data_IF_375151156350
#
_entry.id   IF_375151156350
#
_cell.length_a   1.000
_cell.length_b   1.000
_cell.length_c   1.000
_cell.angle_alpha   90.00
_cell.angle_beta   90.00
_cell.angle_gamma   90.00
#
_symmetry.space_group_name_H-M   'P 1'
#
loop_
_entity.id
_entity.type
_entity.pdbx_description
1 polymer ?
#
# COMPACT_ATOMS: atom_id res chain seq x y z
N UNK A 1 -33.46 13.18 39.87
CA UNK A 1 -32.37 12.21 40.19
C UNK A 1 -32.46 10.97 38.50
N UNK A 2 -33.82 10.08 38.82
CA UNK A 2 -34.10 8.85 38.25
C UNK A 2 -34.03 9.42 36.59
N UNK A 3 -35.09 10.49 35.78
CA UNK A 3 -34.86 11.07 35.29
C UNK A 3 -33.56 11.84 34.11
N UNK A 4 -32.35 12.11 34.83
CA UNK A 4 -31.48 12.60 34.55
C UNK A 4 -30.91 11.11 34.14
N UNK A 5 -30.16 9.78 35.30
CA UNK A 5 -30.16 8.68 34.89
C UNK A 5 -30.54 7.65 32.89
N UNK A 6 -31.86 7.61 32.87
CA UNK A 6 -32.83 7.53 31.94
C UNK A 6 -32.42 8.16 30.62
N UNK A 7 -32.04 9.76 30.85
CA UNK A 7 -31.60 9.97 29.51
C UNK A 7 -29.88 10.05 29.17
N UNK A 8 -29.09 9.92 30.08
CA UNK A 8 -27.75 9.63 29.96
C UNK A 8 -27.66 7.65 28.94
N UNK A 9 -28.30 6.98 29.80
CA UNK A 9 -28.11 5.30 29.21
C UNK A 9 -29.10 5.54 27.78
N UNK A 10 -29.93 6.50 27.49
CA UNK A 10 -30.69 6.12 26.12
C UNK A 10 -29.81 6.86 25.28
N UNK A 11 -29.19 8.06 25.38
CA UNK A 11 -27.96 8.95 24.78
C UNK A 11 -26.67 7.90 24.39
N UNK A 12 -26.10 6.97 25.19
CA UNK A 12 -24.77 6.25 25.69
C UNK A 12 -24.99 5.11 24.25
N UNK A 13 -26.65 4.48 24.20
CA UNK A 13 -26.97 3.66 23.41
C UNK A 13 -26.84 3.74 21.96
N UNK A 14 -27.67 5.30 21.93
CA UNK A 14 -27.97 5.74 20.61
C UNK A 14 -26.65 5.81 19.45
N UNK A 15 -25.20 6.73 20.86
CA UNK A 15 -24.11 6.77 20.13
C UNK A 15 -23.59 5.08 19.45
N UNK A 16 -23.74 4.68 20.66
CA UNK A 16 -22.79 3.25 20.04
C UNK A 16 -23.54 2.68 19.02
N UNK A 17 -24.79 2.65 18.95
CA UNK A 17 -25.70 1.97 17.51
C UNK A 17 -24.71 2.46 15.93
N UNK A 18 -24.59 3.82 16.38
CA UNK A 18 -24.46 4.91 14.97
C UNK A 18 -22.84 4.17 14.95
N UNK A 19 -22.17 4.51 15.80
CA UNK A 19 -21.02 3.50 15.83
C UNK A 19 -20.32 2.60 14.98
N UNK A 20 -21.38 1.40 15.42
CA UNK A 20 -21.56 0.42 14.89
C UNK A 20 -22.12 -0.22 13.67
N UNK A 21 -22.89 0.69 13.33
CA UNK A 21 -23.93 1.04 11.69
C UNK A 21 -22.47 1.03 10.99
N UNK A 22 -21.86 2.27 11.41
CA UNK A 22 -20.36 3.16 10.55
C UNK A 22 -19.64 2.09 10.02
N UNK A 23 -18.90 0.89 11.19
CA UNK A 23 -18.16 -0.01 11.18
C UNK A 23 -18.70 -0.99 10.03
N UNK A 24 -19.95 -1.27 10.48
CA UNK A 24 -20.55 -2.37 9.27
C UNK A 24 -20.83 -1.96 8.04
N UNK A 25 -20.99 -0.44 8.01
CA UNK A 25 -20.73 0.05 6.64
C UNK A 25 -19.37 0.22 5.83
N UNK A 26 -18.35 0.72 6.44
CA UNK A 26 -16.93 0.69 6.32
C UNK A 26 -16.48 -1.24 5.80
N UNK A 27 -16.83 -2.25 6.83
CA UNK A 27 -16.39 -3.25 6.58
C UNK A 27 -17.23 -3.93 4.85
N UNK A 28 -18.23 -3.41 4.43
CA UNK A 28 -19.31 -3.68 3.58
C UNK A 28 -18.52 -3.54 2.53
N UNK A 29 -18.01 -1.45 2.50
CA UNK A 29 -17.02 -0.98 1.70
C UNK A 29 -15.85 -1.74 1.38
N UNK A 30 -15.22 -2.18 2.05
CA UNK A 30 -13.83 -2.73 1.98
C UNK A 30 -14.21 -4.22 0.93
N UNK A 31 -15.29 -4.78 1.72
CA UNK A 31 -15.34 -6.22 1.19
C UNK A 31 -15.64 -6.08 -0.67
N UNK A 32 -16.27 -4.86 -1.33
CA UNK A 32 -16.79 -5.05 -2.19
C UNK A 32 -15.76 -4.28 -3.05
N UNK A 33 -15.01 -3.66 -2.58
CA UNK A 33 -13.66 -2.49 -3.49
C UNK A 33 -12.59 -4.03 -3.46
N UNK A 34 -11.92 -4.18 -2.72
CA UNK A 34 -10.58 -5.09 -2.73
C UNK A 34 -11.07 -6.16 -3.29
N UNK A 35 -11.55 -6.83 -3.58
CA UNK A 35 -12.02 -8.53 -4.70
C UNK A 35 -12.07 -7.69 -6.11
N UNK A 36 -13.29 -6.58 -6.43
CA UNK A 36 -13.23 -6.02 -7.29
C UNK A 36 -11.62 -5.24 -7.96
N UNK A 37 -10.67 -4.75 -7.06
CA UNK A 37 -9.67 -3.87 -7.55
C UNK A 37 -8.37 -5.34 -7.78
N UNK A 38 -8.48 -6.19 -6.99
CA UNK A 38 -7.80 -7.60 -7.00
C UNK A 38 -7.66 -7.80 -8.50
N UNK A 39 -9.40 -8.02 -9.42
CA UNK A 39 -9.67 -8.44 -10.33
C UNK A 39 -8.74 -7.77 -11.30
N UNK A 40 -8.44 -6.39 -11.19
CA UNK A 40 -7.77 -5.53 -12.47
C UNK A 40 -6.68 -5.86 -12.21
N UNK A 41 -5.84 -6.10 -10.68
CA UNK A 41 -4.44 -6.82 -10.77
C UNK A 41 -3.82 -7.96 -11.37
N UNK A 42 -5.32 -8.89 -11.33
CA UNK A 42 -4.79 -9.82 -12.00
C UNK A 42 -5.14 -10.29 -13.03
N UNK A 43 -5.78 -9.35 -13.94
CA UNK A 43 -5.95 -9.21 -15.27
C UNK A 43 -4.75 -8.36 -15.78
N UNK A 44 -4.46 -7.39 -15.57
CA UNK A 44 -3.13 -7.10 -15.61
C UNK A 44 -1.64 -7.89 -15.76
N UNK A 45 -1.44 -8.53 -14.52
CA UNK A 45 -0.69 -9.68 -14.54
C UNK A 45 -1.05 -10.91 -15.51
N UNK A 46 -2.20 -11.19 -16.11
CA UNK A 46 -2.38 -12.08 -16.65
C UNK A 46 -2.45 -11.36 -18.41
N UNK A 47 -2.02 -10.16 -18.70
CA UNK A 47 -1.70 -9.64 -19.97
C UNK A 47 -3.28 -9.34 -20.85
N UNK A 48 -4.14 -9.62 -20.27
CA UNK A 48 -5.57 -9.27 -20.13
C UNK A 48 -6.03 -7.95 -20.18
N UNK A 49 -5.78 -6.85 -21.38
CA UNK A 49 -6.73 -5.62 -21.12
C UNK A 49 -7.84 -5.49 -21.05
N UNK A 50 -8.58 -6.63 -21.90
CA UNK A 50 -10.02 -6.51 -22.27
C UNK A 50 -10.54 -6.92 -20.49
N UNK A 51 -10.21 -7.96 -19.72
CA UNK A 51 -10.49 -8.34 -18.47
C UNK A 51 -10.16 -7.21 -17.44
N UNK A 52 -9.01 -6.53 -17.76
CA UNK A 52 -8.79 -5.35 -16.59
C UNK A 52 -9.44 -4.14 -17.14
N UNK A 53 -10.12 -3.73 -18.18
CA UNK A 53 -11.26 -3.02 -18.85
C UNK A 53 -12.36 -3.20 -17.96
N UNK A 54 -12.83 -4.52 -18.11
CA UNK A 54 -13.94 -4.87 -17.73
C UNK A 54 -14.10 -4.76 -15.72
N UNK A 55 -12.96 -4.93 -15.31
CA UNK A 55 -13.32 -5.24 -13.76
C UNK A 55 -13.26 -3.66 -12.80
N UNK A 56 -12.46 -3.21 -14.02
CA UNK A 56 -11.66 -1.48 -13.83
C UNK A 56 -13.61 -0.63 -13.80
N UNK A 57 -14.58 -1.02 -15.10
CA UNK A 57 -15.76 -0.31 -14.89
C UNK A 57 -16.82 -0.96 -13.76
N UNK A 58 -16.77 -1.96 -13.11
CA UNK A 58 -17.24 -2.84 -12.25
C UNK A 58 -16.97 -1.87 -11.12
N UNK A 59 -15.48 -1.80 -10.97
CA UNK A 59 -15.07 -1.25 -9.94
C UNK A 59 -15.36 0.57 -9.80
N UNK A 60 -15.29 1.21 -10.79
CA UNK A 60 -15.62 2.14 -11.05
C UNK A 60 -17.26 2.56 -10.29
N UNK A 61 -18.48 1.61 -11.01
CA UNK A 61 -19.73 1.47 -10.75
C UNK A 61 -19.58 1.48 -8.39
N UNK A 62 -19.08 0.18 -8.55
CA UNK A 62 -18.57 -0.04 -6.55
C UNK A 62 -18.21 1.09 -5.73
N UNK A 63 -16.98 1.80 -6.56
CA UNK A 63 -16.87 2.86 -5.60
C UNK A 63 -17.38 4.03 -5.69
N UNK A 64 -18.54 4.50 -6.94
CA UNK A 64 -19.03 5.62 -7.12
C UNK A 64 -20.77 5.48 -6.05
N UNK A 65 -21.19 4.41 -5.87
CA UNK A 65 -21.60 3.68 -4.68
C UNK A 65 -21.56 4.28 -3.14
N UNK A 66 -20.17 3.24 -3.22
CA UNK A 66 -19.89 3.67 -2.00
C UNK A 66 -18.97 5.17 -1.53
N UNK A 67 -19.33 6.14 -2.73
CA UNK A 67 -19.41 7.21 -2.47
C UNK A 67 -17.10 7.49 -2.78
N UNK A 68 -17.06 6.47 -2.84
CA UNK A 68 -15.25 6.37 -2.88
C UNK A 68 -14.47 7.16 -4.52
N UNK A 69 -14.97 8.92 -4.65
CA UNK A 69 -14.93 9.41 -5.58
C UNK A 69 -13.58 9.04 -6.46
N UNK A 70 -12.42 9.10 -5.49
CA UNK A 70 -10.44 9.30 -6.01
C UNK A 70 -10.81 7.66 -6.77
N UNK A 71 -11.04 6.32 -6.11
CA UNK A 71 -11.10 5.30 -6.49
C UNK A 71 -12.10 5.40 -7.59
N UNK A 72 -13.20 5.95 -7.64
CA UNK A 72 -13.73 5.63 -9.00
C UNK A 72 -13.17 6.37 -10.35
N UNK A 73 -13.01 7.51 -10.13
CA UNK A 73 -12.46 8.20 -10.91
C UNK A 73 -10.75 7.40 -11.81
N UNK A 74 -9.85 6.76 -10.98
CA UNK A 74 -8.94 6.21 -10.76
C UNK A 74 -9.37 4.71 -11.67
N UNK A 75 -9.82 4.06 -11.22
CA UNK A 75 -10.69 2.92 -12.02
C UNK A 75 -11.20 3.30 -13.49
N UNK A 76 -11.65 4.41 -13.73
CA UNK A 76 -12.78 4.76 -15.21
C UNK A 76 -11.29 4.93 -16.00
N UNK A 77 -10.31 5.46 -15.32
CA UNK A 77 -9.71 6.03 -16.10
C UNK A 77 -8.51 4.54 -16.85
N UNK A 78 -8.83 3.44 -16.12
CA UNK A 78 -8.39 2.08 -16.40
C UNK A 78 -8.96 1.88 -17.62
N UNK A 79 -10.23 1.93 -17.02
CA UNK A 79 -11.39 1.30 -18.40
C UNK A 79 -11.42 1.89 -19.09
N UNK A 80 -10.88 2.76 -19.51
CA UNK A 80 -10.33 3.84 -20.86
C UNK A 80 -9.19 3.81 -21.39
N UNK A 81 -8.43 3.24 -20.80
CA UNK A 81 -7.19 3.21 -21.33
C UNK A 81 -6.88 2.60 -22.54
N UNK A 82 -6.21 2.65 -23.88
CA UNK A 82 -5.99 2.12 -24.93
C UNK A 82 -5.30 0.85 -25.16
N UNK A 83 -4.44 1.02 -24.20
CA UNK A 83 -3.30 -0.08 -24.38
C UNK A 83 -3.23 -0.73 -23.08
N UNK A 84 -2.66 -2.26 -22.97
CA UNK A 84 -2.24 -2.50 -21.65
C UNK A 84 -1.20 -1.76 -20.81
N UNK A 85 0.15 -0.97 -21.70
CA UNK A 85 0.41 -0.44 -21.09
C UNK A 85 0.55 0.95 -20.53
N UNK A 86 -0.96 1.75 -21.19
CA UNK A 86 -1.80 3.02 -20.53
C UNK A 86 -2.33 2.36 -19.87
N UNK A 87 -3.37 0.87 -19.16
CA UNK A 87 -3.66 0.31 -18.28
C UNK A 87 -2.70 0.63 -16.99
N UNK A 88 -1.31 -0.38 -17.22
CA UNK A 88 -0.37 -0.11 -16.22
C UNK A 88 0.14 1.16 -15.47
N UNK A 89 -0.08 1.78 -16.66
CA UNK A 89 0.71 3.81 -16.18
C UNK A 89 -0.40 3.79 -15.03
N UNK A 90 -1.79 3.85 -15.04
CA UNK A 90 -2.72 4.36 -14.43
C UNK A 90 -2.86 3.22 -13.45
N UNK A 91 -2.48 2.23 -13.32
CA UNK A 91 -2.82 1.24 -12.04
C UNK A 91 -2.45 1.57 -10.95
N UNK A 92 -0.98 2.33 -10.98
CA UNK A 92 -0.14 2.90 -10.17
C UNK A 92 -1.07 3.84 -8.83
N UNK A 93 -1.83 4.85 -9.52
CA UNK A 93 -2.69 5.67 -9.05
C UNK A 93 -4.06 4.94 -8.07
N UNK A 94 -4.13 4.24 -8.92
CA UNK A 94 -5.90 3.36 -8.14
C UNK A 94 -5.03 2.57 -6.80
N UNK A 95 -4.34 2.18 -7.01
CA UNK A 95 -3.31 1.70 -5.98
C UNK A 95 -3.26 2.47 -4.73
N UNK A 96 -2.59 3.57 -4.84
CA UNK A 96 -2.23 4.60 -3.91
C UNK A 96 -3.73 4.86 -3.07
N UNK A 97 -5.02 4.73 -4.11
CA UNK A 97 -6.23 5.18 -3.38
C UNK A 97 -7.10 3.99 -2.12
N UNK A 98 -6.15 2.71 -2.60
CA UNK A 98 -6.58 1.59 -2.08
C UNK A 98 -6.13 0.69 -1.06
N UNK A 99 -5.08 1.13 -1.20
CA UNK A 99 -3.86 0.64 -0.35
C UNK A 99 -4.26 0.88 1.20
N UNK A 100 -4.83 1.67 1.51
CA UNK A 100 -5.46 1.84 2.62
C UNK A 100 -6.86 1.25 3.45
N UNK A 101 -7.15 0.85 2.72
CA UNK A 101 -8.26 0.30 2.85
C UNK A 101 -7.66 -1.29 3.04
N UNK A 102 -6.61 -1.87 2.79
CA UNK A 102 -6.20 -2.87 2.49
C UNK A 102 -5.48 -2.91 4.00
N UNK A 103 -5.28 -2.33 4.59
CA UNK A 103 -4.96 -2.24 5.69
C UNK A 103 -5.93 -3.25 7.05
N UNK A 104 -5.07 -3.89 8.12
CA UNK A 104 -6.05 -4.81 8.45
C UNK A 104 -7.11 -5.64 8.24
N UNK A 105 -6.90 -6.28 7.03
CA UNK A 105 -7.63 -6.84 6.49
C UNK A 105 -7.50 -8.45 5.75
N UNK A 106 -7.51 -9.38 6.55
CA UNK A 106 -7.28 -10.66 6.59
C UNK A 106 -7.09 -11.01 5.60
N UNK A 107 -6.29 -11.81 4.51
CA UNK A 107 -6.38 -12.44 3.03
C UNK A 107 -6.16 -11.29 2.01
N UNK A 108 -5.25 -10.16 2.49
CA UNK A 108 -4.74 -9.17 1.67
C UNK A 108 -3.37 -8.72 2.20
N UNK A 109 -2.06 -8.92 1.52
CA UNK A 109 -1.12 -8.30 1.41
C UNK A 109 -0.59 -7.31 0.42
N UNK A 110 0.20 -6.20 1.18
CA UNK A 110 0.89 -5.10 0.05
C UNK A 110 1.99 -5.83 -0.18
N UNK A 111 2.78 -5.69 -2.10
CA UNK A 111 3.37 -6.45 -2.61
C UNK A 111 3.75 -5.08 -2.93
N UNK A 112 5.57 -5.30 -3.15
CA UNK A 112 6.10 -4.50 -3.71
C UNK A 112 6.99 -4.85 -4.82
N UNK A 113 7.60 -3.82 -5.85
CA UNK A 113 8.40 -4.11 -7.24
C UNK A 113 9.64 -3.06 -6.79
N UNK A 114 10.55 -3.75 -6.63
CA UNK A 114 11.85 -2.30 -7.03
C UNK A 114 12.10 -1.86 -8.22
N UNK A 115 11.78 -2.58 -8.74
CA UNK A 115 12.27 -2.38 -10.39
C UNK A 115 10.57 -1.67 -11.62
N UNK A 116 9.42 -1.95 -10.78
CA UNK A 116 8.24 -0.79 -11.07
C UNK A 116 8.83 0.21 -9.98
N UNK A 117 8.75 0.50 -9.37
CA UNK A 117 9.03 1.11 -8.14
C UNK A 117 7.56 1.47 -7.61
N UNK A 118 6.81 0.47 -7.59
CA UNK A 118 5.71 0.85 -7.35
C UNK A 118 5.19 -1.03 -6.38
N UNK A 119 3.73 -0.28 -5.69
CA UNK A 119 3.44 -1.15 -4.63
C UNK A 119 2.21 -1.90 -4.87
N UNK A 120 1.21 -2.78 -4.87
CA UNK A 120 -0.03 -3.64 -5.20
C UNK A 120 -0.47 -4.19 -3.81
N UNK A 121 -1.96 -4.28 -3.79
CA UNK A 121 -2.66 -4.82 -2.66
C UNK A 121 -2.68 -6.68 -3.70
N UNK A 122 -2.62 -7.57 -3.04
CA UNK A 122 -2.78 -9.09 -3.56
C UNK A 122 -3.58 -9.90 -2.57
N UNK A 123 -4.11 -10.42 -2.92
CA UNK A 123 -4.56 -11.54 -2.49
C UNK A 123 -4.13 -12.36 -1.80
N UNK A 124 -4.16 -13.22 -0.76
CA UNK A 124 -3.02 -14.61 -0.28
C UNK A 124 -2.62 -15.11 -0.91
N UNK A 125 -1.70 -15.95 -1.70
CA UNK A 125 -1.01 -16.96 -2.80
C UNK A 125 -0.11 -16.63 -3.84
N UNK A 126 0.23 -17.12 -4.54
CA UNK A 126 1.24 -16.65 -5.47
C UNK A 126 1.70 -15.36 -6.43
N UNK A 127 2.68 -14.63 -6.35
CA UNK A 127 3.15 -13.53 -6.37
C UNK A 127 2.73 -13.43 -8.30
N UNK A 128 1.58 -11.56 -8.24
CA UNK A 128 1.53 -11.91 -9.35
C UNK A 128 1.85 -10.27 -9.66
N UNK A 129 2.50 -10.72 -10.60
CA UNK A 129 3.16 -8.71 -11.04
C UNK A 129 2.05 -7.77 -11.50
N UNK A 130 1.30 -6.99 -11.51
CA UNK A 130 0.72 -6.18 -12.59
C UNK A 130 1.15 -5.51 -13.55
N UNK A 131 2.28 -5.03 -13.03
CA UNK A 131 3.35 -4.10 -13.73
C UNK A 131 4.01 -4.68 -14.75
N UNK A 132 4.39 -5.84 -15.14
CA UNK A 132 5.17 -6.51 -15.87
C UNK A 132 4.41 -7.90 -16.08
N UNK A 133 3.20 -8.37 -16.30
CA UNK A 133 2.44 -9.35 -16.76
C UNK A 133 3.02 -10.60 -16.56
N UNK A 134 2.86 -11.37 -17.74
CA UNK A 134 3.50 -12.51 -17.89
C UNK A 134 5.14 -12.54 -17.75
N UNK A 135 5.54 -11.57 -18.47
CA UNK A 135 7.07 -11.52 -18.62
C UNK A 135 7.69 -11.40 -17.17
N UNK A 136 7.38 -11.15 -16.20
CA UNK A 136 7.73 -10.87 -14.84
C UNK A 136 6.66 -11.82 -13.69
N UNK A 137 6.20 -12.16 -14.14
CA UNK A 137 4.90 -12.63 -13.06
C UNK A 137 5.34 -12.75 -12.18
N UNK A 138 6.00 -13.04 -11.26
CA UNK A 138 6.39 -13.78 -10.42
C UNK A 138 8.04 -12.65 -9.49
N UNK A 139 7.77 -11.55 -10.30
CA UNK A 139 8.44 -10.44 -9.62
C UNK A 139 8.03 -9.08 -8.64
N UNK A 140 8.75 -9.46 -7.31
CA UNK A 140 8.06 -8.49 -6.09
C UNK A 140 8.09 -9.36 -5.13
N UNK A 141 7.88 -8.74 -3.51
CA UNK A 141 7.65 -9.47 -2.84
C UNK A 141 6.81 -8.54 -1.54
N UNK A 142 6.35 -9.06 -0.61
CA UNK A 142 6.02 -8.47 0.70
C UNK A 142 6.38 -6.97 1.28
N UNK A 143 5.61 -6.16 0.90
CA UNK A 143 6.12 -4.95 1.61
C UNK A 143 6.08 -4.72 2.77
N UNK A 144 7.81 -4.42 3.48
CA UNK A 144 8.29 -4.40 4.66
C UNK A 144 7.31 -3.26 5.47
N UNK A 145 6.68 -3.29 6.38
CA UNK A 145 5.88 -2.22 6.86
C UNK A 145 7.36 -1.99 7.68
N UNK A 146 8.02 -0.47 8.00
CA UNK A 146 8.97 -0.56 8.31
C UNK A 146 8.08 0.39 9.72
N UNK A 147 8.37 -0.58 10.82
CA UNK A 147 7.77 -0.27 12.30
C UNK A 147 9.12 0.87 12.61
N UNK A 148 8.13 1.86 12.56
CA UNK A 148 8.90 3.43 12.73
C UNK A 148 10.51 3.26 12.90
N UNK A 149 11.16 3.61 11.96
CA UNK A 149 12.87 4.46 12.17
C UNK A 149 13.72 4.31 13.87
N UNK A 150 13.80 3.10 14.32
CA UNK A 150 14.59 2.80 15.37
C UNK A 150 15.71 2.46 14.57
N UNK A 151 16.16 4.26 14.35
CA UNK A 151 18.06 3.92 14.10
C UNK A 151 18.34 3.86 15.05
N UNK A 152 18.45 2.64 15.80
CA UNK A 152 19.49 1.87 16.72
C UNK A 152 20.84 1.31 16.03
N UNK A 153 21.84 2.59 15.56
CA UNK A 153 23.06 1.98 15.07
C UNK A 153 24.08 1.90 16.30
N UNK A 154 24.09 0.66 16.36
CA UNK A 154 24.57 0.06 18.12
C UNK A 154 25.39 -1.41 17.44
N UNK A 155 25.89 -1.35 17.02
CA UNK A 155 27.13 -2.12 16.16
C UNK A 155 28.36 -1.75 16.12
N UNK A 156 29.06 -1.81 17.50
CA UNK A 156 30.88 -1.28 17.24
C UNK A 156 31.57 -2.24 17.03
N UNK A 157 31.78 -2.47 15.66
CA UNK A 157 33.40 -3.09 15.45
C UNK A 157 34.41 -2.64 15.70
N UNK A 158 34.87 -2.70 17.09
CA UNK A 158 35.94 -2.11 17.96
C UNK A 158 37.24 -2.38 16.51
N UNK A 159 37.73 -1.36 16.26
CA UNK A 159 39.10 -1.14 15.65
C UNK A 159 40.28 0.07 16.94
N UNK A 160 40.42 -0.61 17.86
CA UNK A 160 41.44 -0.16 18.93
C UNK A 160 42.39 0.83 18.16
N UNK A 161 42.79 2.17 18.01
CA UNK A 161 43.77 3.03 18.24
C UNK A 161 43.81 3.70 19.15
N UNK A 162 45.30 2.83 19.59
CA UNK A 162 45.65 3.92 21.50
C UNK A 162 45.77 4.50 20.87
N UNK A 163 46.17 5.96 22.44
CA UNK A 163 46.47 6.86 22.45
C UNK A 163 47.94 6.94 22.24
N UNK A 164 48.27 8.25 21.67
CA UNK A 164 49.83 9.05 21.45
C UNK A 164 49.65 10.15 21.56
N UNK A 165 49.99 10.29 22.80
CA UNK A 165 49.98 11.97 23.48
C UNK A 165 51.62 12.37 22.34
N UNK A 166 51.69 14.03 21.84
CA UNK A 166 52.97 14.86 21.78
C UNK A 166 52.54 15.74 20.78
N UNK A 167 52.22 16.81 21.04
CA UNK A 167 53.14 18.11 20.37
C UNK A 167 54.04 17.76 19.59
N UNK A 168 54.31 18.78 18.74
CA UNK A 168 55.43 19.35 17.56
C UNK A 168 55.04 18.80 16.27
N UNK A 169 55.53 20.23 15.36
CA UNK A 169 54.86 20.02 14.04
C UNK A 169 56.09 19.85 12.94
N UNK A 170 55.64 19.40 12.10
CA UNK A 170 56.46 19.85 10.52
C UNK A 170 55.69 19.65 9.43
N UNK A 171 56.06 20.10 8.21
CA UNK A 171 55.49 19.79 7.33
C UNK A 171 55.90 18.79 6.18
N UNK A 172 54.69 18.67 4.95
CA UNK A 172 55.19 17.85 4.48
C UNK A 172 54.32 16.96 3.92
N UNK A 173 53.86 17.09 2.79
CA UNK A 173 53.27 16.34 1.48
C UNK A 173 52.94 14.59 1.57
N UNK A 174 51.64 14.76 0.81
CA UNK A 174 51.29 13.30 0.52
C UNK A 174 50.10 12.55 0.09
N UNK A 175 49.65 13.00 -1.30
CA UNK A 175 48.35 11.94 -1.89
C UNK A 175 47.21 10.90 -0.90
N UNK A 176 45.95 11.59 -0.70
CA UNK A 176 45.35 10.43 -0.49
C UNK A 176 44.82 9.36 -2.26
N UNK A 177 45.30 8.17 -1.09
CA UNK A 177 44.45 7.23 -2.36
C UNK A 177 43.35 6.43 -1.24
N UNK A 178 42.35 6.21 -2.11
CA UNK A 178 40.89 5.66 -1.36
C UNK A 178 41.09 4.03 -0.79
N UNK A 179 40.33 3.98 0.47
CA UNK A 179 40.19 2.63 0.76
C UNK A 179 38.89 2.56 1.65
#
# INVERSE_FOLDING_TARGET
MKTAFRLVLVVAALAAGLVERALAEAASVKLELLPAYVKIADALAADNLAAARAAATALTDYAGVAGQKQIAEQALDISKAADIAAARGRFKSLTLAIEPLAAGVDGYTVMTCAMAKADWVQASGDVKNPYFGKSMLSCGEPKKIDSASGHNHGDGSGHGCGDATSDQGHAGHGQHGCG
#
